data_IF_096032824667
#
_entry.id   IF_096032824667
#
_cell.length_a   1.000
_cell.length_b   1.000
_cell.length_c   1.000
_cell.angle_alpha   90.00
_cell.angle_beta   90.00
_cell.angle_gamma   90.00
#
_symmetry.space_group_name_H-M   'P 1'
#
loop_
_entity.id
_entity.type
_entity.pdbx_description
1 polymer ?
#
# COMPACT_ATOMS: atom_id res chain seq x y z
N UNK A 1 5.24 -7.06 -15.21
CA UNK A 1 5.19 -8.58 -14.44
C UNK A 1 3.92 -8.08 -13.10
N UNK A 2 3.05 -8.93 -13.60
CA UNK A 2 1.54 -8.61 -12.88
C UNK A 2 1.52 -9.42 -11.22
N UNK A 3 1.02 -8.66 -10.78
CA UNK A 3 1.27 -9.54 -9.27
C UNK A 3 -0.40 -9.89 -8.84
N UNK A 4 -0.29 -11.18 -8.18
CA UNK A 4 -1.84 -11.73 -7.95
C UNK A 4 -2.33 -11.33 -6.81
N UNK A 5 -1.99 -10.52 -5.62
CA UNK A 5 -2.64 -9.93 -4.48
C UNK A 5 -3.69 -8.79 -5.63
N UNK A 6 -3.24 -7.93 -6.27
CA UNK A 6 -3.45 -6.70 -7.42
C UNK A 6 -4.56 -7.37 -8.63
N UNK A 7 -4.42 -8.71 -8.61
CA UNK A 7 -5.60 -8.99 -9.96
C UNK A 7 -6.77 -9.37 -8.98
N UNK A 8 -6.26 -10.06 -7.83
CA UNK A 8 -7.51 -10.75 -6.82
C UNK A 8 -8.20 -9.16 -6.73
N UNK A 9 -7.25 -8.59 -5.32
CA UNK A 9 -7.79 -6.93 -5.08
C UNK A 9 -8.78 -6.26 -6.06
N UNK A 10 -8.69 -6.30 -6.99
CA UNK A 10 -8.96 -5.68 -8.36
C UNK A 10 -10.85 -6.36 -8.53
N UNK A 11 -10.73 -7.70 -8.65
CA UNK A 11 -11.25 -8.68 -8.81
C UNK A 11 -12.53 -8.33 -7.81
N UNK A 12 -12.21 -8.52 -6.22
CA UNK A 12 -12.82 -8.53 -5.22
C UNK A 12 -13.23 -6.77 -5.21
N UNK A 13 -13.15 -5.84 -5.68
CA UNK A 13 -13.68 -4.41 -6.18
C UNK A 13 -14.29 -4.00 -6.83
N UNK A 14 -14.16 -4.84 -7.84
CA UNK A 14 -15.17 -4.87 -9.39
C UNK A 14 -16.23 -5.42 -8.67
N UNK A 15 -16.56 -6.38 -7.87
CA UNK A 15 -17.82 -6.99 -7.56
C UNK A 15 -18.42 -6.36 -6.41
N UNK A 16 -17.71 -5.83 -5.37
CA UNK A 16 -18.60 -4.31 -4.67
C UNK A 16 -19.06 -3.42 -5.13
N UNK A 17 -18.18 -3.11 -6.40
CA UNK A 17 -18.64 -1.95 -6.58
C UNK A 17 -19.65 -2.10 -7.52
N UNK A 18 -20.36 -3.22 -8.49
CA UNK A 18 -21.14 -3.76 -9.47
C UNK A 18 -22.46 -4.16 -8.25
N UNK A 19 -22.23 -3.94 -7.15
CA UNK A 19 -23.21 -4.22 -6.13
C UNK A 19 -23.67 -3.02 -5.74
N UNK A 20 -23.08 -2.07 -5.79
CA UNK A 20 -22.82 -1.02 -4.87
C UNK A 20 -23.10 -0.86 -3.74
N UNK A 21 -22.00 -1.72 -3.09
CA UNK A 21 -22.10 -1.80 -2.01
C UNK A 21 -20.62 -1.05 -1.08
N UNK A 22 -20.14 -0.35 -0.16
CA UNK A 22 -19.49 0.49 0.33
C UNK A 22 -18.67 -0.76 1.22
N UNK A 23 -17.49 -0.23 1.45
CA UNK A 23 -16.41 -0.64 1.85
C UNK A 23 -16.88 -0.97 3.41
N UNK A 24 -17.23 -0.35 3.94
CA UNK A 24 -17.76 -0.49 5.24
C UNK A 24 -18.96 -1.83 5.59
N UNK A 25 -19.80 -1.84 4.76
CA UNK A 25 -20.97 -3.30 4.42
C UNK A 25 -20.17 -4.56 4.50
N UNK A 26 -19.07 -4.47 3.51
CA UNK A 26 -18.56 -5.71 3.04
C UNK A 26 -17.37 -6.08 4.16
N UNK A 27 -16.46 -5.16 5.00
CA UNK A 27 -15.59 -5.42 6.12
C UNK A 27 -16.59 -6.00 7.32
N UNK A 28 -17.66 -5.15 7.70
CA UNK A 28 -18.46 -6.36 8.64
C UNK A 28 -18.98 -7.20 8.02
N UNK A 29 -19.76 -7.20 6.96
CA UNK A 29 -20.45 -8.61 6.60
C UNK A 29 -18.82 -9.78 7.14
N UNK A 30 -17.89 -9.50 6.18
CA UNK A 30 -16.98 -10.41 6.55
C UNK A 30 -16.04 -10.11 7.59
N UNK A 31 -16.38 -9.86 8.76
CA UNK A 31 -16.16 -10.33 9.97
C UNK A 31 -14.50 -9.41 9.86
N UNK A 32 -13.62 -8.50 9.26
CA UNK A 32 -12.66 -7.88 8.92
C UNK A 32 -12.54 -6.14 8.90
N UNK A 33 -11.34 -5.46 9.60
CA UNK A 33 -11.21 -3.86 9.24
C UNK A 33 -11.40 -3.89 7.94
N UNK A 34 -12.14 -2.18 7.71
CA UNK A 34 -12.43 -1.71 6.75
C UNK A 34 -11.30 -1.08 6.18
N UNK A 35 -10.30 -0.36 7.40
CA UNK A 35 -8.91 -0.41 6.19
C UNK A 35 -8.05 -1.45 5.64
N UNK A 36 -8.24 -2.72 6.49
CA UNK A 36 -7.48 -4.65 6.21
C UNK A 36 -8.68 -4.90 4.49
N UNK A 37 -9.43 -4.48 4.26
CA UNK A 37 -10.25 -4.66 3.24
C UNK A 37 -9.56 -3.82 2.09
N UNK A 38 -9.38 -2.84 2.56
CA UNK A 38 -9.06 -1.19 1.60
C UNK A 38 -7.68 -1.40 1.00
N UNK A 39 -6.97 -2.09 2.34
CA UNK A 39 -5.33 -2.74 1.29
C UNK A 39 -5.44 -4.15 0.96
N UNK A 40 -6.14 -4.82 0.70
CA UNK A 40 -6.52 -6.42 0.13
C UNK A 40 -7.22 -5.60 -1.60
N UNK A 41 -8.19 -4.77 -1.60
CA UNK A 41 -8.59 -4.32 -2.63
C UNK A 41 -7.54 -3.55 -3.33
N UNK A 42 -6.70 -2.61 -2.94
CA UNK A 42 -5.80 -2.28 -4.10
C UNK A 42 -4.52 -2.94 -3.80
N UNK A 43 -4.21 -4.58 -3.50
CA UNK A 43 -3.15 -5.30 -4.03
C UNK A 43 -2.17 -4.82 -2.97
N UNK A 44 -2.07 -3.95 -1.51
CA UNK A 44 -1.09 -3.83 -0.64
C UNK A 44 -1.15 -5.12 0.27
N UNK A 45 -2.06 -5.79 0.29
CA UNK A 45 -1.80 -7.11 1.32
C UNK A 45 -1.90 -8.60 0.60
N UNK A 46 -1.13 -9.32 0.74
CA UNK A 46 -1.99 -10.80 0.62
C UNK A 46 -2.97 -11.23 1.68
N UNK A 47 -3.80 -11.55 1.46
CA UNK A 47 -5.37 -12.17 2.14
C UNK A 47 -4.59 -13.54 2.43
N UNK A 48 -5.26 -14.12 3.53
CA UNK A 48 -5.07 -15.54 3.97
C UNK A 48 -6.44 -16.52 3.05
N UNK A 49 -6.18 -17.46 2.78
CA UNK A 49 -7.26 -18.34 1.91
C UNK A 49 -8.93 -18.07 2.88
N UNK A 50 -8.56 -18.42 4.27
CA UNK A 50 -9.67 -17.88 4.97
C UNK A 50 -10.58 -16.71 5.15
N UNK A 51 -9.55 -15.44 4.95
CA UNK A 51 -10.41 -14.17 4.67
C UNK A 51 -10.58 -14.14 3.20
N UNK A 52 -10.25 -14.37 2.24
CA UNK A 52 -10.54 -14.45 0.68
C UNK A 52 -11.83 -15.03 1.11
N UNK A 53 -11.76 -16.11 1.38
CA UNK A 53 -13.12 -17.06 1.14
C UNK A 53 -14.38 -15.98 2.06
N UNK A 54 -14.25 -15.46 3.60
CA UNK A 54 -15.25 -14.55 4.12
C UNK A 54 -15.62 -13.49 3.35
N UNK A 55 -14.76 -12.66 2.83
CA UNK A 55 -14.95 -11.74 1.50
C UNK A 55 -15.96 -12.29 0.75
N UNK A 56 -15.48 -13.07 0.03
CA UNK A 56 -16.26 -13.71 -1.22
C UNK A 56 -17.28 -14.01 -1.17
N UNK A 57 -17.92 -14.84 0.44
CA UNK A 57 -19.18 -15.00 1.14
C UNK A 57 -19.73 -13.44 0.84
N UNK A 58 -19.35 -13.02 2.15
CA UNK A 58 -19.81 -11.65 2.52
C UNK A 58 -20.03 -10.73 1.23
N UNK A 59 -19.83 -11.18 0.36
CA UNK A 59 -20.09 -10.72 -1.20
C UNK A 59 -21.13 -11.57 -2.20
N UNK A 60 -21.47 -12.63 -1.45
CA UNK A 60 -22.66 -13.41 -2.32
C UNK A 60 -21.91 -14.72 -3.31
N UNK A 61 -20.53 -14.59 -3.47
CA UNK A 61 -20.13 -15.36 -4.77
C UNK A 61 -18.79 -16.42 -4.38
N UNK A 62 -18.93 -17.63 -4.65
CA UNK A 62 -18.58 -18.31 -5.04
C UNK A 62 -16.66 -18.35 -4.93
N UNK A 63 -16.09 -18.87 -4.20
CA UNK A 63 -14.34 -18.54 -3.89
C UNK A 63 -13.86 -19.16 -5.55
N UNK A 64 -14.65 -19.70 -5.94
CA UNK A 64 -13.97 -20.56 -7.60
C UNK A 64 -14.54 -19.73 -8.43
N UNK A 65 -15.57 -19.01 -8.52
CA UNK A 65 -15.86 -17.86 -9.48
C UNK A 65 -14.59 -16.55 -9.59
N UNK A 66 -14.53 -15.98 -8.15
CA UNK A 66 -13.35 -15.13 -8.21
C UNK A 66 -12.22 -15.49 -8.82
N UNK A 67 -12.23 -17.04 -8.68
CA UNK A 67 -10.56 -17.31 -9.20
C UNK A 67 -10.10 -17.54 -10.71
N UNK A 68 -12.11 -17.58 -11.12
CA UNK A 68 -11.83 -17.83 -12.30
C UNK A 68 -11.66 -16.64 -13.10
N UNK A 69 -12.02 -15.61 -12.85
CA UNK A 69 -12.21 -13.99 -13.22
C UNK A 69 -10.52 -13.72 -13.33
N UNK A 70 -10.21 -14.12 -12.05
CA UNK A 70 -8.45 -14.08 -11.62
C UNK A 70 -7.90 -14.28 -12.73
N UNK A 71 -7.96 -15.24 -12.73
CA UNK A 71 -7.39 -16.33 -13.88
C UNK A 71 -7.55 -15.54 -15.14
N UNK A 72 -8.15 -15.19 -15.66
CA UNK A 72 -8.69 -14.96 -17.22
C UNK A 72 -7.84 -13.68 -17.13
N UNK A 73 -7.99 -12.65 -16.26
CA UNK A 73 -7.49 -11.29 -16.26
C UNK A 73 -5.82 -11.33 -16.20
N UNK A 74 -5.26 -12.22 -15.32
CA UNK A 74 -4.34 -12.77 -15.36
C UNK A 74 -3.38 -13.17 -16.87
N UNK A 75 -4.20 -13.95 -17.17
CA UNK A 75 -3.59 -14.46 -18.61
C UNK A 75 -3.29 -13.43 -19.45
N UNK A 76 -4.79 -12.42 -20.09
CA UNK A 76 -4.71 -11.38 -20.13
C UNK A 76 -3.24 -10.20 -20.27
N UNK A 77 -3.20 -10.16 -18.92
CA UNK A 77 -2.06 -9.35 -18.59
C UNK A 77 -0.91 -10.25 -18.91
N UNK A 78 -0.37 -11.02 -19.10
CA UNK A 78 0.51 -11.89 -19.17
C UNK A 78 0.95 -12.07 -20.67
N UNK A 79 0.02 -12.05 -21.35
CA UNK A 79 -0.47 -11.89 -22.67
C UNK A 79 0.40 -10.52 -23.25
N UNK A 80 -0.44 -9.69 -22.36
CA UNK A 80 0.48 -8.11 -22.96
C UNK A 80 1.71 -7.73 -22.60
N UNK A 81 2.24 -8.39 -21.14
CA UNK A 81 3.52 -7.89 -21.18
C UNK A 81 5.11 -8.97 -22.38
N UNK A 82 4.04 -9.62 -23.15
CA UNK A 82 4.93 -9.40 -24.15
C UNK A 82 4.48 -8.89 -25.72
N UNK A 83 3.73 -8.42 -25.90
CA UNK A 83 3.08 -7.31 -26.75
C UNK A 83 3.46 -6.13 -27.03
N UNK A 84 3.88 -5.31 -25.81
CA UNK A 84 4.69 -4.36 -25.70
C UNK A 84 5.93 -4.36 -26.65
N UNK A 85 5.89 -3.99 -27.95
CA UNK A 85 7.56 -3.75 -28.76
C UNK A 85 8.50 -2.93 -27.94
N UNK A 86 9.29 -2.95 -27.49
CA UNK A 86 10.39 -1.43 -26.98
C UNK A 86 9.86 -0.55 -27.99
N UNK A 87 9.46 0.55 -28.04
CA UNK A 87 9.73 1.73 -29.35
C UNK A 87 10.67 1.98 -28.86
N UNK A 88 11.67 1.04 -30.11
CA UNK A 88 12.90 1.88 -30.53
C UNK A 88 12.92 3.23 -30.45
N UNK A 89 13.69 4.28 -29.64
CA UNK A 89 13.81 5.04 -29.30
C UNK A 89 14.07 6.41 -30.48
N UNK A 90 13.32 6.47 -31.58
CA UNK A 90 13.80 7.26 -32.72
C UNK A 90 14.46 8.38 -32.14
N UNK A 91 15.54 8.59 -32.84
CA UNK A 91 16.91 9.32 -32.27
C UNK A 91 15.90 11.00 -32.10
N UNK A 92 15.59 11.85 -30.79
CA UNK A 92 15.43 12.75 -31.03
C UNK A 92 16.68 13.63 -30.74
N UNK A 93 16.30 14.19 -32.22
CA UNK A 93 17.85 15.31 -32.42
C UNK A 93 18.03 16.21 -31.36
N UNK A 94 18.79 16.09 -31.14
CA UNK A 94 19.88 16.65 -29.89
C UNK A 94 20.34 18.11 -30.24
N UNK A 95 19.11 19.36 -30.53
CA UNK A 95 19.60 20.54 -30.71
C UNK A 95 18.85 21.27 -29.25
N UNK A 96 19.38 21.13 -28.60
CA UNK A 96 18.88 22.23 -27.28
C UNK A 96 19.42 22.27 -25.56
N UNK A 97 20.82 22.70 -25.73
CA UNK A 97 21.52 22.69 -24.80
C UNK A 97 20.95 23.00 -23.44
N UNK A 98 21.62 22.38 -22.05
CA UNK A 98 21.04 22.78 -20.87
C UNK A 98 21.58 21.69 -19.69
N UNK A 99 22.96 22.50 -19.95
CA UNK A 99 24.43 21.04 -19.06
C UNK A 99 23.60 21.95 -17.33
N UNK A 100 23.33 20.91 -16.96
CA UNK A 100 23.66 21.18 -14.86
C UNK A 100 24.62 20.29 -15.00
N UNK A 101 25.55 20.38 -14.45
CA UNK A 101 26.85 19.33 -13.62
C UNK A 101 25.93 18.78 -12.30
N UNK A 102 26.37 17.54 -12.16
CA UNK A 102 26.22 17.06 -11.03
C UNK A 102 28.12 17.77 -10.14
N UNK A 103 27.42 17.65 -8.47
CA UNK A 103 28.53 18.09 -7.69
C UNK A 103 28.24 17.01 -6.37
N UNK A 104 29.34 16.26 -5.63
CA UNK A 104 29.33 15.26 -5.30
C UNK A 104 29.14 14.41 -4.52
N UNK A 105 28.74 13.17 -4.20
CA UNK A 105 28.74 12.53 -2.92
C UNK A 105 29.91 12.79 -1.82
N UNK A 106 29.88 12.23 -0.18
CA UNK A 106 30.27 12.23 0.56
C UNK A 106 29.66 11.58 1.57
N UNK A 107 29.90 10.03 1.92
CA UNK A 107 29.51 9.28 2.58
C UNK A 107 29.94 9.70 4.09
N UNK A 108 29.23 9.24 5.46
CA UNK A 108 30.06 9.21 6.37
C UNK A 108 29.10 8.88 7.69
N UNK A 109 29.25 7.70 8.46
CA UNK A 109 28.17 6.95 9.76
C UNK A 109 28.13 7.62 10.11
N UNK A 110 26.38 7.86 10.57
CA UNK A 110 25.77 7.84 11.91
C UNK A 110 24.47 7.31 11.94
N UNK A 111 23.70 6.38 12.94
CA UNK A 111 22.81 5.48 13.08
C UNK A 111 21.51 6.30 13.01
N UNK A 112 20.74 6.00 12.06
CA UNK A 112 19.65 6.80 11.33
C UNK A 112 18.83 6.86 11.95
N UNK A 113 18.42 7.88 13.11
CA UNK A 113 17.41 8.26 13.61
C UNK A 113 15.99 8.28 12.85
N UNK A 114 15.05 7.61 12.80
CA UNK A 114 13.72 7.70 12.44
C UNK A 114 12.72 8.23 12.47
N UNK A 115 12.19 9.71 13.00
CA UNK A 115 11.33 9.75 13.67
C UNK A 115 9.67 9.79 12.76
N UNK A 116 8.70 8.87 13.52
CA UNK A 116 7.34 9.06 12.81
C UNK A 116 6.30 9.76 13.17
N UNK A 117 6.17 10.56 12.81
CA UNK A 117 4.89 11.40 13.17
C UNK A 117 4.70 11.98 14.32
N UNK A 118 4.13 13.28 14.28
CA UNK A 118 3.71 14.43 15.34
C UNK A 118 2.79 14.70 15.31
N UNK A 119 2.17 13.98 16.20
CA UNK A 119 0.69 14.31 16.59
C UNK A 119 0.45 15.17 18.09
N UNK A 120 0.22 16.54 18.11
CA UNK A 120 0.93 17.41 18.32
C UNK A 120 0.65 17.26 19.71
N UNK A 121 1.02 16.53 20.51
CA UNK A 121 1.16 16.46 22.20
C UNK A 121 2.40 15.16 22.64
N UNK A 122 2.53 14.58 21.21
CA UNK A 122 3.19 13.12 21.48
C UNK A 122 4.51 13.05 20.72
N UNK A 123 6.41 13.20 20.73
CA UNK A 123 6.81 13.09 20.25
C UNK A 123 7.33 11.10 20.45
N UNK A 124 7.77 10.92 19.35
CA UNK A 124 7.98 9.36 19.35
C UNK A 124 9.64 8.70 18.55
N UNK A 125 10.14 8.87 19.06
CA UNK A 125 11.56 8.68 18.35
C UNK A 125 12.34 7.00 18.32
N UNK A 126 12.75 6.62 17.22
CA UNK A 126 13.47 5.00 17.27
C UNK A 126 14.14 4.99 16.53
N UNK A 127 15.26 4.31 17.98
CA UNK A 127 16.28 3.92 16.94
C UNK A 127 16.56 2.54 16.98
N UNK A 128 16.97 2.02 16.05
CA UNK A 128 17.60 0.27 15.54
C UNK A 128 19.35 0.59 15.94
N UNK A 129 19.08 -0.58 16.94
CA UNK A 129 20.88 -1.14 17.23
C UNK A 129 21.39 -1.75 16.35
N UNK A 130 20.37 -2.79 15.96
CA UNK A 130 20.81 -3.71 15.29
C UNK A 130 19.51 -4.17 14.54
N UNK A 131 19.46 -5.19 13.12
CA UNK A 131 18.55 -5.31 12.65
C UNK A 131 17.79 -6.41 13.16
N UNK A 132 17.54 -6.61 14.37
CA UNK A 132 16.68 -7.13 14.93
C UNK A 132 16.36 -6.36 16.08
N UNK A 133 17.24 -5.33 16.83
CA UNK A 133 16.57 -4.58 17.93
C UNK A 133 16.52 -3.33 17.37
N UNK A 134 15.32 -2.83 17.79
CA UNK A 134 14.63 -1.28 17.79
C UNK A 134 14.63 -1.03 19.51
N UNK A 135 14.63 0.15 19.91
CA UNK A 135 14.48 0.66 20.98
C UNK A 135 13.73 1.72 20.88
N UNK A 136 12.63 2.31 21.56
CA UNK A 136 11.29 3.20 21.04
C UNK A 136 11.16 4.07 22.15
N UNK A 137 11.47 5.43 22.16
CA UNK A 137 11.18 6.69 23.25
C UNK A 137 10.06 7.41 22.64
N UNK A 138 9.41 7.20 23.87
CA UNK A 138 8.29 8.41 23.40
C UNK A 138 8.23 9.39 24.66
N UNK A 139 8.21 10.79 24.24
CA UNK A 139 8.09 12.10 24.95
C UNK A 139 6.25 12.38 25.02
N UNK A 140 5.93 12.67 26.02
CA UNK A 140 4.63 13.43 26.13
C UNK A 140 5.15 14.91 26.62
N UNK A 141 4.13 15.74 26.14
CA UNK A 141 4.31 17.48 26.57
C UNK A 141 2.97 17.64 27.04
N UNK A 142 2.89 17.24 28.56
CA UNK A 142 1.68 17.88 29.34
C UNK A 142 1.88 19.50 29.20
N UNK A 143 0.59 19.57 28.19
CA UNK A 143 0.09 21.16 28.52
C UNK A 143 -0.56 21.15 30.18
N UNK A 144 0.04 22.07 31.01
CA UNK A 144 -1.06 22.19 32.62
C UNK A 144 -1.79 23.45 32.09
N UNK A 145 -2.56 23.62 31.93
CA UNK A 145 -3.50 24.39 31.73
C UNK A 145 -3.90 25.50 33.26
N UNK A 146 -2.99 26.32 33.55
CA UNK A 146 -2.69 27.32 34.56
C UNK A 146 -4.20 28.00 34.35
N UNK A 147 -5.17 27.48 35.75
CA UNK A 147 -6.60 28.53 35.63
C UNK A 147 -6.04 28.68 36.93
N UNK A 148 -5.60 30.47 36.35
CA UNK A 148 -6.18 31.44 37.14
C UNK A 148 -7.85 31.90 37.27
N UNK A 149 -7.92 31.45 38.39
CA UNK A 149 -9.35 31.88 39.41
C UNK A 149 -9.27 33.20 39.50
N UNK A 150 -10.43 34.16 39.29
CA UNK A 150 -10.22 35.74 39.07
C UNK A 150 -10.40 36.31 40.69
#
# INVERSE_FOLDING_TARGET
MVLLRRVIGDALRARRQGQHRTLREVSTAANVSLGYLSEIERGQKEASSELLAAICEALGARLSEVLGEVSGTLALAEGMDGVLVPLEPTPLDSSGAGAVKPAPAKGTDAPAVRQLTSDGSVSVSVRQDSPLRATLRTTRKRDRDIVYAA
#
